data_IF_435029455640
#
_entry.id   IF_435029455640
#
_cell.length_a   1.000
_cell.length_b   1.000
_cell.length_c   1.000
_cell.angle_alpha   90.00
_cell.angle_beta   90.00
_cell.angle_gamma   90.00
#
_symmetry.space_group_name_H-M   'P 1'
#
loop_
_entity.id
_entity.type
_entity.pdbx_description
1 polymer ?
#
# COMPACT_ATOMS: atom_id res chain seq x y z
N UNK A 1 11.99 19.53 2.92
CA UNK A 1 10.84 17.92 2.80
C UNK A 1 11.84 16.80 2.37
N UNK A 2 11.40 15.48 2.66
CA UNK A 2 11.71 14.44 2.25
C UNK A 2 11.61 14.67 0.67
N UNK A 3 12.73 13.79 -0.01
CA UNK A 3 12.61 13.56 -1.53
C UNK A 3 11.99 12.21 -1.64
N UNK A 4 10.73 12.08 -2.91
CA UNK A 4 10.80 10.68 -3.72
C UNK A 4 11.38 10.59 -4.88
N UNK A 5 12.42 9.89 -4.42
CA UNK A 5 13.91 10.33 -5.58
C UNK A 5 13.84 8.65 -6.22
N UNK A 6 12.79 7.70 -5.72
CA UNK A 6 12.91 6.56 -6.66
C UNK A 6 12.32 6.39 -7.72
N UNK A 7 12.28 4.99 -8.57
CA UNK A 7 11.69 5.55 -10.21
C UNK A 7 10.53 6.10 -10.15
N UNK A 8 10.43 6.85 -11.09
CA UNK A 8 8.82 7.27 -11.55
C UNK A 8 8.33 6.31 -12.46
N UNK A 9 6.86 7.09 -12.68
CA UNK A 9 6.26 6.01 -13.61
C UNK A 9 4.82 6.81 -13.96
N UNK A 10 4.97 6.73 -15.57
CA UNK A 10 3.45 7.19 -16.12
C UNK A 10 2.89 7.05 -15.89
N UNK A 11 1.74 7.26 -15.73
CA UNK A 11 -0.26 6.62 -16.08
C UNK A 11 -0.41 6.54 -17.14
N UNK A 12 -1.83 6.29 -17.57
CA UNK A 12 -2.38 5.94 -18.98
C UNK A 12 -2.56 6.77 -19.37
N UNK A 13 -3.19 8.14 -17.97
CA UNK A 13 -3.25 9.51 -18.09
C UNK A 13 -2.03 10.64 -18.43
N UNK A 14 -0.89 10.21 -18.62
CA UNK A 14 0.08 10.75 -18.88
C UNK A 14 0.56 11.58 -17.16
N UNK A 15 -0.55 11.32 -16.21
CA UNK A 15 0.72 11.67 -14.76
C UNK A 15 1.57 10.87 -14.64
N UNK A 16 2.39 11.52 -13.92
CA UNK A 16 3.84 11.38 -13.02
C UNK A 16 3.56 10.99 -11.78
N UNK A 17 3.97 9.24 -11.34
CA UNK A 17 3.96 9.33 -10.27
C UNK A 17 5.34 8.90 -9.55
N UNK A 18 5.56 9.53 -8.58
CA UNK A 18 7.47 9.48 -8.13
C UNK A 18 6.54 8.57 -6.44
N UNK A 19 8.10 7.65 -6.64
CA UNK A 19 7.81 6.90 -6.02
C UNK A 19 9.50 6.81 -4.63
N UNK A 20 8.81 6.22 -3.43
CA UNK A 20 10.05 6.05 -2.93
C UNK A 20 9.67 4.23 -2.15
N UNK A 21 11.23 3.88 -2.06
CA UNK A 21 10.79 2.44 -1.03
C UNK A 21 12.21 2.80 -0.27
N UNK A 22 11.76 2.55 1.15
CA UNK A 22 12.56 2.10 2.44
C UNK A 22 12.22 1.15 3.13
N UNK A 23 13.68 0.37 3.12
CA UNK A 23 14.07 -0.45 3.96
C UNK A 23 14.21 -0.22 4.93
N UNK A 24 13.37 -0.04 6.42
CA UNK A 24 13.00 0.39 7.71
C UNK A 24 14.22 -0.06 7.92
N UNK A 25 15.01 0.73 9.25
CA UNK A 25 15.92 -0.35 10.05
C UNK A 25 15.06 1.11 11.51
N UNK A 26 16.14 0.06 12.74
CA UNK A 26 15.81 0.59 14.06
C UNK A 26 16.11 2.33 14.11
N UNK A 27 16.82 2.66 13.28
CA UNK A 27 17.35 4.25 12.91
C UNK A 27 16.67 4.35 12.05
N UNK A 28 15.99 4.54 11.35
CA UNK A 28 15.73 4.96 9.71
C UNK A 28 14.58 5.86 10.54
N UNK A 29 14.66 7.38 10.22
CA UNK A 29 13.30 8.00 10.23
C UNK A 29 12.01 8.53 9.12
N UNK A 30 11.16 7.68 9.26
CA UNK A 30 9.98 7.56 8.03
C UNK A 30 8.99 9.10 8.02
N UNK A 31 9.00 9.82 9.03
CA UNK A 31 7.90 10.91 9.47
C UNK A 31 8.35 11.83 8.40
N UNK A 32 9.39 12.25 7.84
CA UNK A 32 10.04 13.20 7.00
C UNK A 32 8.94 12.90 5.25
N UNK A 33 8.58 11.14 5.46
CA UNK A 33 8.72 10.82 4.14
C UNK A 33 6.38 10.62 4.52
N UNK A 34 6.43 10.52 5.59
CA UNK A 34 4.75 10.04 5.94
C UNK A 34 3.97 11.67 6.15
N UNK A 35 4.85 12.33 6.13
CA UNK A 35 4.50 14.18 6.13
C UNK A 35 4.71 14.70 4.52
N UNK A 36 5.52 14.15 3.87
CA UNK A 36 5.16 14.50 2.47
C UNK A 36 4.28 13.51 2.19
N UNK A 37 3.39 12.65 2.55
CA UNK A 37 2.20 11.88 2.01
C UNK A 37 1.09 12.77 2.28
N UNK A 38 1.26 12.89 4.06
CA UNK A 38 -0.10 13.62 4.21
C UNK A 38 -0.31 14.89 3.85
N UNK A 39 0.78 15.66 3.70
CA UNK A 39 0.64 17.19 2.91
C UNK A 39 -0.09 17.19 1.52
N UNK A 40 0.31 16.09 0.62
CA UNK A 40 -0.39 15.69 -0.92
C UNK A 40 -1.59 15.73 -0.91
N UNK A 41 -1.78 14.73 0.17
CA UNK A 41 -3.28 14.26 0.37
C UNK A 41 -4.19 15.10 1.05
N UNK A 42 -3.68 16.42 1.89
CA UNK A 42 -4.26 17.22 2.07
C UNK A 42 -4.73 18.83 1.19
N UNK A 43 -3.75 18.89 0.37
CA UNK A 43 -3.22 19.82 -0.93
C UNK A 43 -4.66 19.26 -2.24
N UNK A 44 -4.56 17.85 -2.40
CA UNK A 44 -4.49 17.59 -4.24
C UNK A 44 -5.26 16.18 -3.65
N UNK A 45 -5.19 15.66 -2.61
CA UNK A 45 -5.72 14.04 -2.63
C UNK A 45 -6.91 14.19 -1.88
N UNK A 46 -8.16 15.11 -1.78
CA UNK A 46 -9.20 15.06 -0.56
C UNK A 46 -9.21 14.24 0.40
N UNK A 47 -7.97 13.99 1.47
CA UNK A 47 -8.07 13.62 2.62
C UNK A 47 -8.07 11.63 2.59
N UNK A 48 -7.76 11.63 1.33
CA UNK A 48 -7.65 10.31 0.87
C UNK A 48 -6.47 9.61 1.09
N UNK A 49 -5.98 8.73 1.89
CA UNK A 49 -4.47 7.75 1.55
C UNK A 49 -5.08 7.11 1.02
N UNK A 50 -4.64 5.77 -0.27
CA UNK A 50 -4.74 4.66 -0.73
C UNK A 50 -3.55 3.77 -0.18
N UNK A 51 -4.04 2.21 0.39
CA UNK A 51 -2.97 1.57 1.30
C UNK A 51 -3.06 0.29 0.98
N UNK A 52 -2.52 -0.58 1.07
CA UNK A 52 -2.24 -2.05 0.89
C UNK A 52 -1.01 -2.51 1.79
N UNK A 53 -1.08 -3.71 2.08
CA UNK A 53 -0.34 -4.49 3.39
C UNK A 53 0.20 -5.46 2.72
N UNK A 54 1.40 -6.47 3.00
CA UNK A 54 1.89 -7.34 2.64
C UNK A 54 2.30 -8.32 3.83
N UNK A 55 2.50 -9.47 3.41
CA UNK A 55 1.77 -10.54 4.84
C UNK A 55 3.11 -11.49 4.31
N UNK A 56 4.45 -11.67 5.19
CA UNK A 56 4.74 -12.73 5.01
C UNK A 56 4.77 -13.83 6.09
N UNK A 57 4.75 -15.09 5.92
CA UNK A 57 3.74 -16.72 6.60
C UNK A 57 5.32 -17.25 7.13
N UNK A 58 5.32 -16.90 8.62
CA UNK A 58 5.71 -17.52 9.10
C UNK A 58 5.34 -18.88 9.60
N UNK A 59 5.72 -20.39 9.55
CA UNK A 59 5.85 -21.38 9.81
C UNK A 59 4.52 -21.52 8.72
N UNK A 60 4.76 -22.76 8.15
CA UNK A 60 3.65 -23.87 7.56
C UNK A 60 3.40 -25.02 8.77
N UNK A 61 3.86 -25.14 9.15
CA UNK A 61 3.78 -26.34 10.04
C UNK A 61 3.53 -26.43 11.39
N UNK A 62 3.11 -25.11 11.80
CA UNK A 62 2.40 -24.94 12.95
C UNK A 62 1.23 -23.78 12.79
N UNK A 63 0.21 -23.36 14.18
CA UNK A 63 -0.32 -22.36 13.82
C UNK A 63 -0.11 -20.88 13.30
N UNK A 64 -0.10 -20.99 11.77
CA UNK A 64 1.16 -19.74 11.12
C UNK A 64 0.59 -18.50 11.76
N UNK A 65 1.84 -17.75 11.97
CA UNK A 65 1.48 -16.21 12.07
C UNK A 65 2.01 -15.61 11.00
N UNK A 66 1.32 -14.57 10.71
CA UNK A 66 1.09 -13.64 9.73
C UNK A 66 1.78 -12.60 10.20
N UNK A 67 3.39 -12.14 9.34
CA UNK A 67 3.61 -11.13 10.17
C UNK A 67 3.62 -9.86 8.84
N UNK A 68 3.74 -8.60 9.44
CA UNK A 68 3.52 -7.26 8.24
C UNK A 68 4.43 -7.15 7.71
N UNK A 69 4.95 -7.37 6.54
CA UNK A 69 6.76 -7.61 6.04
C UNK A 69 6.71 -6.08 5.43
N UNK A 70 5.57 -5.52 4.43
CA UNK A 70 5.74 -4.38 3.98
C UNK A 70 4.29 -2.98 3.83
N UNK A 71 4.71 -2.23 3.62
CA UNK A 71 3.46 -1.19 3.69
C UNK A 71 3.50 -0.19 2.53
N UNK A 72 2.25 -0.68 1.57
CA UNK A 72 2.53 0.64 0.80
C UNK A 72 1.41 2.12 0.73
N UNK A 73 1.77 3.29 0.83
CA UNK A 73 0.91 4.51 0.77
C UNK A 73 0.53 5.13 -0.06
N UNK A 74 -0.01 5.54 -0.88
CA UNK A 74 -0.22 5.79 -2.33
C UNK A 74 -1.49 7.12 -2.08
N UNK A 75 -0.68 8.62 -3.20
CA UNK A 75 -1.76 9.53 -3.38
C UNK A 75 -1.79 9.74 -4.32
N UNK A 76 -2.22 10.61 -5.50
CA UNK A 76 -2.13 11.38 -6.64
C UNK A 76 -1.22 11.56 -6.75
N UNK A 77 -0.13 11.90 -6.10
CA UNK A 77 1.41 12.03 -7.07
C UNK A 77 2.22 10.73 -6.61
N UNK A 78 2.54 10.58 -5.28
CA UNK A 78 3.24 9.58 -4.28
C UNK A 78 2.70 8.70 -4.14
N UNK A 79 3.84 7.96 -4.43
CA UNK A 79 3.55 6.32 -3.65
C UNK A 79 5.41 5.86 -2.99
N UNK A 80 5.04 5.48 -1.52
CA UNK A 80 5.94 5.16 -0.33
C UNK A 80 5.39 3.62 -0.25
N UNK A 81 6.73 3.05 -0.74
CA UNK A 81 6.67 1.69 0.19
C UNK A 81 7.53 1.21 1.32
N UNK A 82 7.21 0.97 2.18
CA UNK A 82 8.20 0.16 3.14
C UNK A 82 8.18 -0.88 3.55
N UNK A 83 9.02 -0.97 3.70
CA UNK A 83 9.78 -2.98 3.77
C UNK A 83 10.31 -2.83 5.41
N UNK A 84 9.26 -3.48 6.37
CA UNK A 84 9.36 -3.55 7.54
C UNK A 84 10.31 -4.60 8.28
N UNK A 85 11.45 -4.40 8.91
CA UNK A 85 12.16 -5.33 9.76
C UNK A 85 11.26 -6.97 10.08
N UNK A 86 11.77 -7.83 10.65
CA UNK A 86 11.29 -8.64 11.53
C UNK A 86 11.07 -8.10 12.62
N UNK A 87 11.33 -7.70 13.41
CA UNK A 87 11.33 -6.99 14.53
C UNK A 87 10.92 -5.67 14.78
N UNK A 88 10.05 -5.31 15.33
CA UNK A 88 9.57 -3.80 15.39
C UNK A 88 9.96 -3.34 16.50
N UNK A 89 11.03 -1.77 15.84
CA UNK A 89 11.48 -1.18 16.54
C UNK A 89 10.93 0.25 17.06
N UNK A 90 11.21 1.04 17.99
CA UNK A 90 10.29 2.41 18.47
C UNK A 90 10.15 3.17 16.87
N UNK A 91 11.29 3.12 16.33
CA UNK A 91 11.05 4.19 14.93
C UNK A 91 9.76 3.70 14.16
N UNK A 92 8.81 2.59 14.65
CA UNK A 92 7.89 2.19 13.94
C UNK A 92 6.09 2.67 14.40
N UNK A 93 6.76 3.47 15.51
CA UNK A 93 5.81 4.37 16.71
C UNK A 93 5.28 5.46 15.61
N UNK A 94 5.66 5.89 14.52
CA UNK A 94 5.09 7.21 13.89
C UNK A 94 4.54 6.52 12.96
N UNK A 95 4.85 5.11 12.15
CA UNK A 95 3.79 4.28 11.48
C UNK A 95 2.54 4.33 12.32
N UNK A 96 2.35 3.88 13.46
CA UNK A 96 1.37 3.43 14.60
C UNK A 96 0.33 4.38 14.48
N UNK A 97 1.14 6.40 15.09
CA UNK A 97 0.48 7.19 14.84
C UNK A 97 -0.56 7.47 13.58
N UNK A 98 0.54 7.57 12.81
CA UNK A 98 0.14 7.64 11.08
C UNK A 98 -1.48 7.12 10.93
N UNK A 99 -1.69 5.85 11.12
CA UNK A 99 -2.51 4.56 10.69
C UNK A 99 -3.68 5.05 11.97
N UNK A 100 -2.99 5.39 12.87
CA UNK A 100 -4.20 6.28 14.04
C UNK A 100 -4.92 7.71 13.65
N UNK A 101 -4.05 7.96 12.55
CA UNK A 101 -4.90 9.49 12.28
C UNK A 101 -5.95 9.52 11.79
N UNK A 102 -7.13 10.89 12.34
CA UNK A 102 -8.16 10.96 12.23
C UNK A 102 -8.70 12.33 10.67
N UNK A 103 -7.16 12.68 10.47
CA UNK A 103 -7.04 13.92 9.50
C UNK A 103 -7.11 13.39 8.06
N UNK A 104 -7.04 12.06 7.48
CA UNK A 104 -7.24 11.11 6.42
C UNK A 104 -8.34 10.07 6.90
N UNK A 105 -8.71 9.66 5.47
CA UNK A 105 -9.11 7.83 5.25
C UNK A 105 -8.38 7.67 4.58
N UNK A 106 -8.13 6.49 5.45
CA UNK A 106 -7.21 4.85 4.73
C UNK A 106 -7.75 4.55 4.08
N UNK A 107 -8.05 4.13 2.50
CA UNK A 107 -8.61 3.62 1.63
C UNK A 107 -7.81 2.39 0.87
N UNK A 108 -8.65 1.07 1.15
CA UNK A 108 -8.36 0.28 0.75
C UNK A 108 -9.27 -0.53 -0.14
N UNK A 109 -8.46 -2.44 -0.41
CA UNK A 109 -9.39 -3.07 -1.16
C UNK A 109 -9.35 -4.38 -0.71
N UNK A 110 -10.41 -4.77 0.03
CA UNK A 110 -10.28 -6.64 0.39
C UNK A 110 -9.63 -6.47 1.69
N UNK A 111 -9.84 -5.42 2.69
CA UNK A 111 -8.90 -4.95 3.92
C UNK A 111 -9.33 -5.49 5.30
N UNK A 112 -10.39 -5.82 5.23
CA UNK A 112 -11.61 -6.27 6.19
C UNK A 112 -10.54 -7.75 7.38
N UNK A 113 -9.98 -8.47 6.17
CA UNK A 113 -8.96 -9.65 7.18
C UNK A 113 -7.59 -8.78 7.52
N UNK A 114 -6.94 -7.96 6.68
CA UNK A 114 -5.79 -7.01 7.13
C UNK A 114 -6.34 -6.38 8.08
N UNK A 115 -6.95 -5.61 8.74
CA UNK A 115 -7.57 -5.03 9.49
C UNK A 115 -7.52 -6.10 10.71
N UNK A 116 -7.47 -6.76 10.86
CA UNK A 116 -7.61 -7.39 12.07
C UNK A 116 -6.36 -8.00 12.20
N UNK A 117 -5.69 -8.73 11.04
CA UNK A 117 -4.36 -9.34 11.28
C UNK A 117 -3.59 -8.45 11.45
N UNK A 118 -3.59 -6.96 11.47
CA UNK A 118 -2.83 -5.74 11.98
C UNK A 118 -3.03 -5.09 13.42
N UNK A 119 -4.08 -5.99 14.01
CA UNK A 119 -4.45 -5.58 15.16
C UNK A 119 -4.18 -6.17 16.08
N UNK A 120 -4.44 -7.53 15.82
CA UNK A 120 -4.42 -9.01 16.52
C UNK A 120 -2.64 -9.04 16.68
N UNK A 121 -1.65 -9.32 15.54
CA UNK A 121 -0.21 -9.49 15.16
C UNK A 121 0.54 -8.56 15.61
N UNK A 122 -0.16 -7.19 15.66
CA UNK A 122 0.75 -5.64 15.37
C UNK A 122 0.03 -4.47 16.54
N UNK A 123 -1.14 -4.60 16.74
CA UNK A 123 -1.45 -3.51 17.57
C UNK A 123 -1.47 -2.42 17.40
N UNK A 124 -1.22 -2.28 15.24
CA UNK A 124 -1.83 -1.85 14.97
C UNK A 124 -3.33 -1.43 14.56
N UNK A 125 -3.89 -0.07 14.93
CA UNK A 125 -5.26 0.16 14.06
C UNK A 125 -5.61 1.77 13.76
N UNK A 126 -5.97 1.47 12.56
CA UNK A 126 -6.02 2.23 11.86
C UNK A 126 -8.03 2.36 11.81
N UNK A 127 -7.56 4.09 12.69
CA UNK A 127 -9.34 4.31 12.77
C UNK A 127 -10.14 5.19 12.03
N UNK A 128 -9.28 5.52 10.82
CA UNK A 128 -10.68 5.77 9.67
C UNK A 128 -10.10 5.39 8.76
N UNK A 129 -10.55 3.91 8.09
CA UNK A 129 -10.45 2.83 7.22
C UNK A 129 -11.70 3.03 6.27
N UNK A 130 -11.70 2.81 5.04
CA UNK A 130 -12.84 2.82 4.30
C UNK A 130 -12.85 1.41 3.29
N UNK A 131 -13.39 0.15 3.24
CA UNK A 131 -13.14 -0.80 2.09
C UNK A 131 -13.74 -0.19 1.03
N UNK A 132 -13.39 0.25 -0.45
CA UNK A 132 -13.80 0.77 -1.34
C UNK A 132 -14.91 -0.10 -2.14
N UNK A 133 -14.45 -1.77 -2.16
CA UNK A 133 -15.28 -2.19 -2.63
C UNK A 133 -16.79 -2.11 -2.49
N UNK A 134 -16.94 -2.00 -1.09
CA UNK A 134 -18.32 -2.10 -0.35
C UNK A 134 -19.18 -1.12 -1.11
N UNK A 135 -18.30 0.16 -0.66
CA UNK A 135 -18.80 1.78 -1.16
C UNK A 135 -19.65 1.47 -2.53
N UNK A 136 -18.18 1.57 -3.26
CA UNK A 136 -18.48 0.74 -5.16
C UNK A 136 -19.99 0.28 -4.87
N UNK A 137 -20.10 -1.10 -4.55
CA UNK A 137 -20.94 -1.90 -4.39
C UNK A 137 -21.89 -0.97 -4.47
N UNK A 138 -22.80 -0.50 -3.34
CA UNK A 138 -23.74 0.39 -3.20
C UNK A 138 -24.11 1.75 -3.96
N UNK A 139 -23.18 2.19 -4.10
CA UNK A 139 -23.12 3.75 -4.87
C UNK A 139 -23.15 4.06 -6.10
N UNK A 140 -23.31 2.20 -6.94
CA UNK A 140 -23.08 2.02 -8.05
C UNK A 140 -24.17 1.04 -8.67
N UNK A 141 -24.89 0.27 -7.66
CA UNK A 141 -26.32 -0.47 -7.48
C UNK A 141 -25.69 -1.73 -7.83
N UNK A 142 -24.51 -2.11 -7.83
CA UNK A 142 -23.74 -3.44 -8.93
C UNK A 142 -23.01 -4.34 -7.77
N UNK A 143 -23.95 -5.48 -6.88
CA UNK A 143 -23.02 -6.25 -5.44
C UNK A 143 -21.99 -6.90 -6.25
N UNK A 144 -21.61 -6.88 -7.24
CA UNK A 144 -20.40 -7.80 -7.70
C UNK A 144 -19.09 -7.10 -7.15
N UNK A 145 -19.00 -6.05 -7.48
CA UNK A 145 -17.97 -4.86 -7.03
C UNK A 145 -17.37 -4.87 -6.23
N UNK A 146 -18.03 -5.56 -4.99
CA UNK A 146 -17.55 -5.16 -3.62
C UNK A 146 -16.97 -6.67 -3.52
N UNK A 147 -16.90 -7.75 -4.35
CA UNK A 147 -15.89 -9.08 -4.22
C UNK A 147 -14.52 -9.24 -5.52
N UNK A 148 -14.30 -8.26 -5.79
CA UNK A 148 -13.63 -7.83 -6.75
C UNK A 148 -12.21 -7.49 -6.34
N UNK A 149 -10.95 -7.91 -6.61
CA UNK A 149 -9.46 -7.79 -6.67
C UNK A 149 -9.52 -6.18 -7.22
N UNK A 150 -8.16 -5.68 -6.75
CA UNK A 150 -7.78 -3.59 -7.24
C UNK A 150 -7.99 -3.60 -8.77
N UNK A 151 -7.67 -4.63 -9.60
CA UNK A 151 -7.45 -4.26 -10.76
C UNK A 151 -8.94 -4.82 -11.48
N UNK A 152 -9.80 -5.41 -11.70
CA UNK A 152 -10.65 -5.63 -11.72
C UNK A 152 -11.77 -4.98 -11.36
N UNK A 153 -11.92 -4.19 -9.69
CA UNK A 153 -12.64 -3.09 -9.47
C UNK A 153 -12.51 -2.17 -10.38
N UNK A 154 -11.21 -1.58 -10.44
CA UNK A 154 -10.68 -0.04 -11.26
C UNK A 154 -11.11 -0.15 -12.92
N UNK A 155 -11.12 -1.31 -13.15
CA UNK A 155 -11.49 -2.04 -14.75
C UNK A 155 -12.91 -1.61 -14.79
N UNK A 156 -13.71 -1.97 -14.01
CA UNK A 156 -15.52 -1.94 -13.58
C UNK A 156 -15.74 -0.37 -13.85
N UNK A 157 -14.99 0.12 -12.38
CA UNK A 157 -15.68 1.75 -12.36
C UNK A 157 -14.99 2.70 -13.25
N UNK A 158 -13.56 2.43 -13.78
CA UNK A 158 -13.07 3.44 -14.34
C UNK A 158 -12.84 2.92 -15.79
N UNK A 159 -13.14 1.88 -16.33
CA UNK A 159 -12.74 1.71 -17.75
C UNK A 159 -11.87 2.11 -18.57
N UNK A 160 -10.51 1.84 -17.58
CA UNK A 160 -9.28 2.73 -18.00
C UNK A 160 -8.27 1.90 -18.53
N UNK A 161 -7.23 1.95 -19.65
CA UNK A 161 -6.48 0.92 -20.07
C UNK A 161 -5.69 0.49 -18.76
N UNK A 162 -5.81 -1.14 -18.86
CA UNK A 162 -4.92 -1.97 -17.34
C UNK A 162 -4.00 -3.26 -18.22
N UNK A 163 -3.44 -3.03 -19.78
CA UNK A 163 -2.98 -4.13 -20.56
C UNK A 163 -1.70 -4.23 -19.94
N UNK A 164 -0.90 -3.03 -19.24
CA UNK A 164 0.82 -2.80 -19.13
C UNK A 164 0.77 -3.63 -17.10
N UNK A 165 -0.47 -3.15 -16.50
CA UNK A 165 -0.49 -3.69 -15.46
C UNK A 165 -0.98 -5.26 -15.47
N UNK A 166 -1.84 -5.68 -16.56
CA UNK A 166 -2.01 -7.26 -16.73
C UNK A 166 -1.08 -7.85 -16.96
N UNK A 167 0.40 -7.15 -17.97
CA UNK A 167 1.15 -8.02 -18.37
C UNK A 167 2.68 -8.66 -17.53
N UNK A 168 2.46 -7.32 -16.04
CA UNK A 168 3.45 -7.27 -15.04
C UNK A 168 2.42 -8.39 -14.18
N UNK A 169 1.69 -8.59 -13.69
CA UNK A 169 0.44 -9.37 -12.96
C UNK A 169 1.09 -11.06 -13.87
N UNK A 170 0.81 -11.39 -14.62
CA UNK A 170 0.64 -12.83 -15.77
C UNK A 170 1.91 -13.16 -15.28
N UNK A 171 3.05 -12.37 -15.31
CA UNK A 171 4.38 -13.06 -15.17
C UNK A 171 5.01 -12.66 -13.31
N UNK A 172 4.24 -12.59 -12.52
CA UNK A 172 4.41 -12.29 -11.28
C UNK A 172 5.79 -12.83 -10.69
N UNK A 173 6.14 -14.27 -11.11
CA UNK A 173 6.88 -15.14 -10.33
C UNK A 173 8.03 -15.46 -11.12
N UNK A 174 8.05 -14.32 -12.39
CA UNK A 174 9.42 -14.54 -13.57
C UNK A 174 10.10 -12.84 -12.97
N UNK A 175 8.70 -11.83 -13.02
CA UNK A 175 9.79 -10.86 -12.61
C UNK A 175 10.55 -10.25 -11.57
N UNK A 176 10.44 -11.54 -10.42
CA UNK A 176 11.45 -11.20 -8.95
C UNK A 176 12.17 -12.05 -9.28
N UNK A 177 12.76 -12.71 -9.95
CA UNK A 177 14.03 -13.32 -10.28
C UNK A 177 14.76 -12.29 -11.40
N UNK A 178 14.40 -11.66 -12.20
CA UNK A 178 15.17 -10.86 -13.21
C UNK A 178 15.62 -9.68 -12.52
N UNK A 179 15.01 -8.97 -11.36
CA UNK A 179 15.47 -7.95 -10.37
C UNK A 179 16.13 -8.20 -9.55
N UNK A 180 16.43 -9.74 -9.22
CA UNK A 180 17.33 -10.19 -7.78
C UNK A 180 19.05 -10.32 -8.99
N UNK A 181 18.78 -10.99 -9.80
CA UNK A 181 19.88 -11.21 -10.96
C UNK A 181 20.76 -9.92 -11.56
N UNK A 182 20.13 -8.58 -11.38
CA UNK A 182 20.87 -7.46 -11.41
C UNK A 182 21.02 -6.80 -10.46
N UNK A 183 21.12 -6.95 -9.12
CA UNK A 183 21.63 -6.57 -8.25
C UNK A 183 22.62 -7.45 -7.45
N UNK A 184 22.28 -8.76 -7.66
CA UNK A 184 24.26 -9.07 -7.73
C UNK A 184 25.24 -9.04 -8.43
N UNK A 185 25.34 -8.26 -9.56
CA UNK A 185 25.89 -7.32 -10.63
C UNK A 185 26.65 -6.40 -10.72
N UNK A 186 25.67 -5.87 -9.65
CA UNK A 186 26.36 -4.11 -8.94
C UNK A 186 27.07 -4.21 -8.34
#
# INVERSE_FOLDING_TARGET
MANFDGPGFSMVDKSWIQTKAIDVEPSTDISPYLSRILEDTVWNGNRAIVFDVYWDVESVHTKSTRRLSSVKLSTKNFCLFLRLPNQFSDSLKDLYRFFASKFVTFVGVQIQEDLVLLKENHGIVIRSSLEIGKLAAVARGTPIVEFLGTRELAHKILSCDMTRLDSFQSKWDEAGVELSLRLKEA
#
